data_IF_211466574447
#
_entry.id   IF_211466574447
#
_cell.length_a   1.000
_cell.length_b   1.000
_cell.length_c   1.000
_cell.angle_alpha   90.00
_cell.angle_beta   90.00
_cell.angle_gamma   90.00
#
_symmetry.space_group_name_H-M   'P 1'
#
loop_
_entity.id
_entity.type
_entity.pdbx_description
1 polymer ?
#
# COMPACT_ATOMS: atom_id res chain seq x y z
N UNK A 1 -26.15 2.45 -8.34
CA UNK A 1 -25.34 2.65 -9.15
C UNK A 1 -23.78 2.18 -8.70
N UNK A 2 -23.16 2.46 -7.61
CA UNK A 2 -22.07 2.34 -7.04
C UNK A 2 -22.23 0.64 -7.19
N UNK A 3 -22.29 -0.04 -6.63
CA UNK A 3 -23.05 -1.78 -6.38
C UNK A 3 -23.01 -2.23 -7.79
N UNK A 4 -23.15 -1.99 -8.76
CA UNK A 4 -23.17 -2.39 -10.07
C UNK A 4 -22.15 -2.22 -10.63
N UNK A 5 -21.21 -1.60 -10.58
CA UNK A 5 -19.82 -1.09 -10.88
C UNK A 5 -18.53 -2.07 -10.77
N UNK A 6 -19.20 -2.56 -9.04
CA UNK A 6 -18.08 -3.79 -8.35
C UNK A 6 -18.43 -5.18 -8.43
N UNK A 7 -19.52 -5.72 -9.34
CA UNK A 7 -19.87 -6.14 -10.40
C UNK A 7 -19.93 -6.56 -11.62
N UNK A 8 -19.55 -5.91 -12.01
CA UNK A 8 -19.51 -5.88 -13.46
C UNK A 8 -18.62 -7.20 -13.87
N UNK A 9 -18.50 -7.16 -15.33
CA UNK A 9 -17.83 -8.75 -15.95
C UNK A 9 -16.17 -8.90 -15.35
N UNK A 10 -15.47 -6.80 -15.58
CA UNK A 10 -14.55 -6.92 -14.99
C UNK A 10 -14.53 -7.11 -13.50
N UNK A 11 -15.17 -7.10 -12.70
CA UNK A 11 -14.81 -7.69 -11.46
C UNK A 11 -14.66 -8.52 -10.41
N UNK A 12 -14.23 -9.06 -9.69
CA UNK A 12 -14.55 -10.08 -8.75
C UNK A 12 -14.90 -9.72 -7.74
N UNK A 13 -16.21 -10.51 -6.84
CA UNK A 13 -15.86 -10.03 -5.51
C UNK A 13 -16.19 -11.55 -4.63
N UNK A 14 -15.31 -11.59 -3.99
CA UNK A 14 -15.40 -12.88 -2.83
C UNK A 14 -15.50 -12.45 -1.65
N UNK A 15 -16.17 -13.62 -0.64
CA UNK A 15 -16.71 -13.29 0.57
C UNK A 15 -16.38 -14.39 1.58
N UNK A 16 -15.84 -14.42 2.53
CA UNK A 16 -15.71 -15.31 3.55
C UNK A 16 -16.47 -15.40 4.57
N UNK A 17 -17.37 -16.73 5.00
CA UNK A 17 -18.23 -16.82 5.84
C UNK A 17 -17.84 -18.25 6.39
N UNK A 18 -18.37 -17.81 8.05
CA UNK A 18 -17.93 -18.90 8.82
C UNK A 18 -19.06 -19.88 8.77
N UNK A 19 -18.93 -21.44 9.24
CA UNK A 19 -20.51 -22.09 9.31
C UNK A 19 -21.04 -21.97 10.10
N UNK A 20 -20.40 -21.00 11.19
CA UNK A 20 -21.80 -20.53 12.49
C UNK A 20 -22.60 -19.12 12.22
N UNK A 21 -21.85 -18.57 10.95
CA UNK A 21 -22.38 -17.25 10.62
C UNK A 21 -22.54 -17.41 8.96
N UNK A 22 -23.41 -18.53 8.86
CA UNK A 22 -23.13 -18.96 7.14
C UNK A 22 -24.35 -17.68 6.19
N UNK A 23 -25.24 -17.02 6.32
CA UNK A 23 -26.07 -15.66 6.05
C UNK A 23 -24.73 -14.27 6.05
N UNK A 24 -23.67 -14.43 6.75
CA UNK A 24 -23.12 -13.00 7.22
C UNK A 24 -21.41 -12.84 6.78
N UNK A 25 -21.16 -12.58 5.86
CA UNK A 25 -19.81 -12.58 5.06
C UNK A 25 -18.89 -12.09 6.68
N UNK A 26 -18.16 -12.24 7.11
CA UNK A 26 -16.77 -11.94 7.70
C UNK A 26 -15.88 -11.00 6.85
N UNK A 27 -15.32 -11.36 5.58
CA UNK A 27 -14.84 -10.89 5.23
C UNK A 27 -14.99 -10.41 3.94
N UNK A 28 -14.95 -8.97 2.75
CA UNK A 28 -15.03 -8.80 1.72
C UNK A 28 -13.98 -9.08 1.19
N UNK A 29 -13.48 -9.71 -0.60
CA UNK A 29 -12.58 -9.07 -0.54
C UNK A 29 -12.69 -8.58 -2.56
N UNK A 30 -12.72 -7.22 -2.74
CA UNK A 30 -13.29 -6.84 -4.08
C UNK A 30 -11.47 -6.65 -4.71
N UNK A 31 -12.05 -7.57 -6.32
CA UNK A 31 -11.15 -7.70 -7.32
C UNK A 31 -11.34 -6.87 -8.47
N UNK A 32 -10.55 -5.95 -9.23
CA UNK A 32 -10.35 -5.29 -10.35
C UNK A 32 -9.39 -6.07 -11.47
N UNK A 33 -10.23 -6.98 -12.64
CA UNK A 33 -9.40 -7.18 -13.86
C UNK A 33 -9.30 -6.38 -14.53
N UNK A 34 -7.30 -6.22 -14.76
CA UNK A 34 -6.75 -5.55 -15.34
C UNK A 34 -5.97 -5.95 -16.32
N UNK A 35 -5.46 -4.82 -17.61
CA UNK A 35 -4.30 -5.08 -18.00
C UNK A 35 -2.86 -4.78 -17.68
N UNK A 36 -3.16 -4.02 -16.81
CA UNK A 36 -1.87 -3.53 -15.81
C UNK A 36 -2.03 -3.38 -14.29
N UNK A 37 -0.49 -2.97 -13.66
CA UNK A 37 -1.03 -2.92 -12.42
C UNK A 37 -1.35 -1.49 -11.62
N UNK A 38 -2.11 -1.60 -11.78
CA UNK A 38 -2.85 -0.14 -11.41
C UNK A 38 -2.24 0.98 -10.24
N UNK A 39 -2.35 1.80 -10.62
CA UNK A 39 -1.19 2.82 -9.61
C UNK A 39 -2.40 4.32 -9.19
N UNK A 40 -3.92 3.68 -9.30
CA UNK A 40 -4.79 5.11 -8.99
C UNK A 40 -6.17 4.68 -8.97
N UNK A 41 -6.69 4.56 -7.61
CA UNK A 41 -7.34 4.41 -7.44
C UNK A 41 -9.20 4.41 -8.09
N UNK A 42 -8.97 5.67 -8.34
CA UNK A 42 -10.37 6.16 -9.58
C UNK A 42 -10.22 6.01 -10.26
N UNK A 43 -9.88 5.25 -11.30
CA UNK A 43 -10.54 4.90 -12.35
C UNK A 43 -11.06 3.65 -12.39
N UNK A 44 -10.84 2.78 -11.04
CA UNK A 44 -10.81 1.16 -10.06
C UNK A 44 -12.51 1.22 -9.95
N UNK A 45 -12.97 2.44 -9.55
CA UNK A 45 -14.37 2.97 -8.56
C UNK A 45 -14.83 3.80 -9.45
N UNK A 46 -14.80 4.43 -10.67
CA UNK A 46 -15.05 5.26 -11.37
C UNK A 46 -17.07 4.19 -11.48
N UNK A 47 -17.76 4.54 -11.44
CA UNK A 47 -19.24 4.17 -11.34
C UNK A 47 -19.76 4.13 -13.27
N UNK A 48 -18.93 5.36 -14.39
CA UNK A 48 -18.90 5.79 -15.43
C UNK A 48 -17.69 4.90 -16.54
N UNK A 49 -16.92 4.30 -15.66
CA UNK A 49 -15.67 3.81 -16.19
C UNK A 49 -15.74 2.58 -17.20
N UNK A 50 -14.77 2.42 -18.22
CA UNK A 50 -15.11 1.09 -18.81
C UNK A 50 -15.01 -0.85 -18.15
N UNK A 51 -15.97 -1.19 -18.71
CA UNK A 51 -16.06 -2.77 -18.61
C UNK A 51 -14.67 -3.55 -19.64
N UNK A 52 -13.81 -3.50 -18.90
CA UNK A 52 -12.75 -4.80 -19.54
C UNK A 52 -13.51 -5.78 -20.09
N UNK A 53 -12.76 -6.74 -20.75
CA UNK A 53 -12.61 -8.06 -21.28
C UNK A 53 -11.86 -8.72 -19.81
N UNK A 54 -12.64 -9.12 -19.30
CA UNK A 54 -11.82 -10.36 -18.22
C UNK A 54 -10.87 -11.21 -18.57
N UNK A 55 -11.20 -12.02 -20.38
CA UNK A 55 -10.43 -12.76 -20.73
C UNK A 55 -9.37 -12.45 -20.87
N UNK A 56 -9.06 -10.89 -21.39
CA UNK A 56 -7.74 -10.07 -22.01
C UNK A 56 -7.11 -10.05 -20.74
N UNK A 57 -8.01 -9.20 -19.69
CA UNK A 57 -6.97 -9.02 -18.73
C UNK A 57 -5.55 -9.79 -18.14
N UNK A 58 -4.67 -9.57 -17.62
CA UNK A 58 -3.50 -10.54 -17.14
C UNK A 58 -3.16 -9.98 -15.47
N UNK A 59 -4.02 -9.00 -14.82
CA UNK A 59 -3.67 -8.85 -13.76
C UNK A 59 -5.14 -8.76 -12.87
N UNK A 60 -4.99 -9.09 -11.73
CA UNK A 60 -6.01 -8.74 -10.66
C UNK A 60 -5.41 -7.89 -9.50
N UNK A 61 -6.41 -6.86 -9.97
CA UNK A 61 -6.03 -5.71 -8.11
C UNK A 61 -7.07 -6.03 -7.08
N UNK A 62 -6.66 -6.56 -6.05
CA UNK A 62 -7.37 -6.18 -4.92
C UNK A 62 -7.20 -4.98 -4.42
N UNK A 63 -8.29 -4.15 -4.58
CA UNK A 63 -8.43 -2.93 -4.28
C UNK A 63 -9.26 -2.61 -2.50
N UNK A 64 -9.80 -3.73 -2.37
CA UNK A 64 -10.89 -3.33 -0.93
C UNK A 64 -10.73 -5.00 -0.58
N UNK A 65 -10.31 -3.96 0.91
CA UNK A 65 -10.57 -5.69 1.79
C UNK A 65 -11.23 -5.09 2.97
N UNK A 66 -12.35 -5.79 3.25
CA UNK A 66 -13.43 -5.15 4.12
C UNK A 66 -13.83 -5.95 5.41
N UNK A 67 -13.61 -6.16 6.96
CA UNK A 67 -14.03 -6.83 7.56
C UNK A 67 -15.43 -6.35 8.11
N UNK A 68 -16.13 -7.52 7.58
CA UNK A 68 -18.09 -6.94 7.78
C UNK A 68 -18.35 -6.48 9.12
N UNK A 69 -17.73 -7.42 10.36
CA UNK A 69 -18.33 -7.33 11.30
C UNK A 69 -17.75 -6.38 12.38
N UNK A 70 -17.63 -5.54 12.71
CA UNK A 70 -17.20 -4.40 13.74
C UNK A 70 -16.65 -5.33 14.87
N UNK A 71 -17.39 -6.20 15.34
CA UNK A 71 -16.84 -6.80 16.02
C UNK A 71 -15.99 -7.93 16.29
N UNK A 72 -15.37 -8.06 15.37
CA UNK A 72 -14.37 -9.16 14.66
C UNK A 72 -13.22 -8.21 14.82
N UNK A 73 -13.24 -7.14 14.46
CA UNK A 73 -12.25 -5.70 14.31
C UNK A 73 -10.77 -6.33 14.94
N UNK A 74 -9.81 -6.27 14.56
CA UNK A 74 -8.92 -7.26 14.96
C UNK A 74 -8.40 -8.63 15.24
N UNK A 75 -9.55 -9.48 15.10
CA UNK A 75 -9.30 -10.77 15.08
C UNK A 75 -8.80 -11.32 13.83
N UNK A 76 -7.43 -12.24 13.49
CA UNK A 76 -6.52 -12.64 12.01
C UNK A 76 -7.86 -13.71 11.82
N UNK A 77 -7.66 -13.67 10.57
CA UNK A 77 -8.65 -14.75 10.23
C UNK A 77 -7.63 -15.73 9.35
N UNK A 78 -6.69 -15.64 9.96
CA UNK A 78 -5.43 -16.44 9.26
C UNK A 78 -4.59 -15.59 8.56
N UNK A 79 -3.52 -16.22 8.11
CA UNK A 79 -2.70 -15.82 7.12
C UNK A 79 -2.43 -15.93 5.96
N UNK A 80 -3.17 -16.82 5.57
CA UNK A 80 -3.52 -17.15 4.00
C UNK A 80 -4.67 -16.49 3.40
N UNK A 81 -5.45 -16.01 3.68
CA UNK A 81 -7.00 -15.33 3.48
C UNK A 81 -6.60 -14.72 2.14
N UNK A 82 -6.42 -14.46 1.75
CA UNK A 82 -5.49 -14.06 -0.07
C UNK A 82 -5.06 -15.58 -0.84
N UNK A 83 -4.20 -16.20 -0.15
CA UNK A 83 -3.80 -17.74 -1.28
C UNK A 83 -5.34 -18.14 -1.46
N UNK A 84 -6.80 -18.24 -0.75
CA UNK A 84 -7.02 -19.07 -1.33
C UNK A 84 -8.33 -18.12 -2.77
N UNK A 85 -8.38 -16.94 -2.11
CA UNK A 85 -8.28 -16.06 -3.77
C UNK A 85 -8.03 -16.06 -4.57
N UNK A 86 -6.72 -16.01 -4.56
CA UNK A 86 -5.69 -16.34 -5.82
C UNK A 86 -5.80 -17.37 -6.39
N UNK A 87 -5.80 -18.50 -5.50
CA UNK A 87 -5.79 -19.72 -6.07
C UNK A 87 -7.01 -19.86 -7.09
N UNK A 88 -8.22 -19.89 -6.22
CA UNK A 88 -9.63 -19.70 -6.85
C UNK A 88 -9.80 -18.52 -8.72
N UNK A 89 -8.99 -17.51 -7.91
CA UNK A 89 -8.84 -16.78 -9.66
C UNK A 89 -7.84 -17.33 -10.64
N UNK A 90 -7.00 -17.98 -10.18
CA UNK A 90 -5.86 -18.83 -11.19
C UNK A 90 -6.79 -20.12 -12.27
N UNK A 91 -7.22 -20.89 -11.32
CA UNK A 91 -8.19 -21.66 -11.34
C UNK A 91 -9.28 -21.14 -12.76
N UNK A 92 -9.90 -19.82 -12.12
CA UNK A 92 -10.82 -19.58 -13.18
C UNK A 92 -10.37 -18.65 -14.20
N UNK A 93 -9.27 -17.53 -14.36
CA UNK A 93 -8.58 -17.06 -15.12
C UNK A 93 -6.94 -17.49 -15.64
N UNK A 94 -7.00 -18.61 -15.80
CA UNK A 94 -5.41 -18.64 -15.64
C UNK A 94 -4.63 -18.08 -16.64
N UNK A 95 -5.09 -17.05 -17.56
CA UNK A 95 -4.27 -15.66 -18.16
C UNK A 95 -3.77 -15.02 -17.70
N UNK A 96 -4.03 -14.84 -16.21
CA UNK A 96 -3.74 -13.98 -15.03
C UNK A 96 -2.10 -14.59 -14.39
N UNK A 97 -1.41 -13.36 -14.51
CA UNK A 97 0.05 -13.07 -14.23
C UNK A 97 0.40 -12.79 -13.17
N UNK A 98 -0.68 -11.32 -12.88
CA UNK A 98 -0.12 -10.54 -11.75
C UNK A 98 -1.36 -10.53 -11.00
N UNK A 99 -0.76 -10.64 -9.35
CA UNK A 99 -1.84 -10.81 -8.33
C UNK A 99 -1.22 -9.13 -7.45
N UNK A 100 -1.53 -8.48 -7.51
CA UNK A 100 -1.41 -6.98 -6.87
C UNK A 100 -2.73 -6.15 -6.07
N UNK A 101 -2.30 -5.88 -5.12
CA UNK A 101 -3.51 -5.20 -4.38
C UNK A 101 -3.10 -3.62 -4.43
N UNK A 102 -3.92 -2.53 -4.63
CA UNK A 102 -3.95 -1.39 -4.44
C UNK A 102 -4.49 -1.03 -2.89
N UNK A 103 -3.50 -0.79 -1.84
CA UNK A 103 -4.38 -0.92 -0.49
C UNK A 103 -3.58 0.78 0.20
N UNK A 104 -4.57 1.40 0.97
CA UNK A 104 -4.72 2.91 1.58
C UNK A 104 -3.50 2.38 2.50
N UNK A 105 -2.50 3.71 3.46
CA UNK A 105 -1.56 3.78 4.17
C UNK A 105 -2.21 4.43 5.04
N UNK A 106 -3.74 4.22 6.08
CA UNK A 106 -4.05 5.05 6.89
C UNK A 106 -3.49 5.74 7.66
N UNK A 107 -2.47 5.50 8.63
CA UNK A 107 -1.83 6.25 9.70
C UNK A 107 -0.04 6.90 8.71
N UNK A 108 -0.46 7.20 7.95
CA UNK A 108 0.75 7.45 7.23
C UNK A 108 1.02 8.92 7.29
N UNK A 109 0.09 9.48 7.25
CA UNK A 109 -0.17 11.28 7.41
C UNK A 109 0.69 11.81 9.18
N UNK A 110 -0.29 10.43 9.97
CA UNK A 110 0.29 11.08 11.35
C UNK A 110 2.02 10.49 11.47
N UNK A 111 1.72 9.48 10.93
CA UNK A 111 3.60 8.83 11.35
C UNK A 111 4.79 10.18 10.61
N UNK A 112 4.23 10.62 9.34
CA UNK A 112 5.26 11.66 8.92
C UNK A 112 5.21 12.98 9.88
N UNK A 113 3.97 13.46 9.99
CA UNK A 113 4.02 14.36 10.87
C UNK A 113 4.89 13.90 12.48
N UNK A 114 5.00 12.71 13.03
CA UNK A 114 5.56 12.91 14.47
C UNK A 114 7.11 12.93 13.45
N UNK A 115 7.85 12.35 12.66
CA UNK A 115 8.62 11.82 12.15
C UNK A 115 9.34 13.67 11.81
N UNK A 116 8.51 14.79 11.37
CA UNK A 116 8.78 16.13 10.86
C UNK A 116 9.17 16.87 12.16
N UNK A 117 8.21 16.43 13.69
CA UNK A 117 8.16 16.97 14.71
C UNK A 117 9.42 16.60 15.40
N UNK A 118 10.35 15.70 15.16
CA UNK A 118 11.45 15.04 15.25
C UNK A 118 11.30 13.88 17.11
N UNK A 119 9.75 13.84 16.60
CA UNK A 119 9.44 12.43 17.72
C UNK A 119 9.40 11.08 17.92
N UNK A 120 10.21 10.62 16.57
CA UNK A 120 10.61 9.44 16.24
C UNK A 120 12.13 9.10 16.82
N UNK A 121 12.57 8.35 17.83
CA UNK A 121 13.75 8.80 18.45
C UNK A 121 14.75 7.86 17.41
N UNK A 122 14.61 7.13 16.41
CA UNK A 122 15.63 6.49 15.67
C UNK A 122 16.24 7.09 14.57
N UNK A 123 14.77 8.05 14.35
CA UNK A 123 15.25 9.13 12.85
C UNK A 123 14.70 10.50 13.13
N UNK A 124 16.01 11.32 13.43
CA UNK A 124 15.72 12.54 14.17
C UNK A 124 15.75 13.13 12.58
N UNK A 125 15.21 14.83 12.47
CA UNK A 125 14.86 15.62 11.24
C UNK A 125 15.97 15.91 10.31
N UNK A 126 17.40 15.57 11.00
CA UNK A 126 18.66 15.78 10.30
C UNK A 126 19.26 14.84 9.45
N UNK A 127 18.49 13.21 9.83
CA UNK A 127 18.88 12.25 9.20
C UNK A 127 17.66 11.87 8.06
N UNK A 128 16.69 12.79 8.38
CA UNK A 128 15.42 12.89 7.20
C UNK A 128 16.20 13.70 5.90
N UNK A 129 16.44 15.09 6.48
CA UNK A 129 17.27 15.98 5.40
C UNK A 129 18.08 14.97 4.68
N UNK A 130 19.42 14.43 5.44
CA UNK A 130 20.48 13.42 4.62
C UNK A 130 19.76 12.68 3.44
N UNK A 131 18.35 11.64 4.16
CA UNK A 131 18.11 10.62 3.13
C UNK A 131 17.13 11.63 1.50
N UNK A 132 17.12 12.79 1.88
CA UNK A 132 16.37 13.75 0.96
C UNK A 132 17.19 14.69 0.17
N UNK A 133 18.26 14.68 0.48
CA UNK A 133 19.33 15.52 0.03
C UNK A 133 19.10 15.67 -1.50
N UNK A 134 19.19 14.18 -2.17
CA UNK A 134 19.20 14.05 -3.42
C UNK A 134 17.78 14.58 -4.28
N UNK A 135 16.83 14.87 -3.31
CA UNK A 135 15.96 15.72 -3.73
C UNK A 135 15.84 16.97 -3.73
N UNK A 136 16.89 17.44 -3.16
CA UNK A 136 16.66 19.02 -2.77
C UNK A 136 16.84 20.14 -3.16
N UNK A 137 16.87 19.84 -4.39
CA UNK A 137 17.07 20.93 -5.89
C UNK A 137 15.41 20.96 -6.26
N UNK A 138 15.17 19.91 -6.76
CA UNK A 138 13.57 19.98 -7.19
C UNK A 138 12.43 20.66 -5.63
N UNK A 139 12.93 20.00 -4.59
CA UNK A 139 12.09 20.71 -3.42
C UNK A 139 12.53 22.22 -3.46
N UNK A 140 13.49 22.78 -3.52
CA UNK A 140 14.37 24.31 -3.56
C UNK A 140 13.21 25.29 -4.16
N UNK A 141 12.81 24.65 -5.88
CA UNK A 141 12.63 25.40 -6.86
C UNK A 141 11.05 25.26 -6.56
N UNK A 142 10.53 24.00 -5.90
CA UNK A 142 8.89 24.16 -5.83
C UNK A 142 8.43 24.67 -4.46
N UNK A 143 9.63 25.13 -3.42
CA UNK A 143 8.97 25.62 -1.39
C UNK A 143 10.07 26.82 -1.80
N UNK A 144 9.79 27.71 -0.68
CA UNK A 144 10.74 28.88 0.06
C UNK A 144 11.57 27.96 1.40
N UNK A 145 11.58 27.03 1.37
CA UNK A 145 12.44 26.24 2.50
C UNK A 145 13.77 25.78 1.92
N UNK A 146 14.75 26.07 2.79
CA UNK A 146 16.11 25.76 2.04
C UNK A 146 16.49 24.03 2.43
N UNK A 147 15.71 23.11 4.08
CA UNK A 147 15.72 22.43 4.27
C UNK A 147 14.52 21.28 3.31
N UNK A 148 15.53 20.45 3.17
CA UNK A 148 14.47 19.17 2.46
C UNK A 148 12.98 18.69 3.25
N UNK A 149 12.92 18.24 4.68
CA UNK A 149 12.32 17.75 5.26
C UNK A 149 10.83 19.52 5.75
N UNK A 150 11.22 20.74 6.01
CA UNK A 150 10.87 21.67 5.59
C UNK A 150 10.18 22.17 4.13
N UNK A 151 10.95 21.79 3.46
CA UNK A 151 10.12 21.90 1.81
C UNK A 151 8.96 21.03 1.79
N UNK A 152 9.28 19.55 1.83
CA UNK A 152 7.94 18.93 2.05
C UNK A 152 6.88 19.08 3.23
N UNK A 153 7.39 20.03 4.13
CA UNK A 153 6.31 20.48 5.25
C UNK A 153 5.50 21.11 4.89
N UNK A 154 6.25 22.26 4.31
CA UNK A 154 5.43 23.50 3.68
C UNK A 154 5.05 22.93 2.21
N UNK A 155 5.17 22.15 1.31
CA UNK A 155 4.62 21.71 0.28
C UNK A 155 3.21 20.77 0.74
N UNK A 156 3.01 19.96 1.49
CA UNK A 156 2.20 19.68 1.98
C UNK A 156 1.28 20.37 3.14
N UNK A 157 1.50 20.90 3.80
CA UNK A 157 0.68 22.20 4.33
C UNK A 157 -0.57 23.21 3.32
N UNK A 158 0.40 23.35 2.30
CA UNK A 158 -0.13 24.14 0.86
C UNK A 158 -1.45 22.85 0.15
N UNK A 159 -1.30 21.94 0.59
CA UNK A 159 -2.08 20.94 0.19
C UNK A 159 -1.41 20.62 -1.07
N UNK A 160 -0.54 20.31 -1.68
CA UNK A 160 -0.05 20.47 -3.20
C UNK A 160 0.78 18.70 -3.34
N UNK A 161 -0.26 17.91 -2.36
CA UNK A 161 0.81 16.60 -1.96
C UNK A 161 0.38 15.58 -3.50
N UNK A 162 0.58 16.38 -5.02
CA UNK A 162 0.92 16.07 -6.36
C UNK A 162 1.82 16.41 -6.92
N UNK A 163 2.33 17.30 -6.28
CA UNK A 163 3.62 18.49 -6.77
C UNK A 163 4.44 17.02 -6.98
N UNK A 164 5.14 17.19 -8.51
CA UNK A 164 6.19 15.96 -8.99
C UNK A 164 7.34 16.43 -8.34
N UNK A 165 7.60 17.52 -7.06
CA UNK A 165 8.70 17.63 -6.62
C UNK A 165 8.61 16.64 -5.42
N UNK A 166 7.35 16.42 -5.13
CA UNK A 166 7.35 15.55 -3.71
C UNK A 166 7.30 13.81 -4.08
N UNK A 167 7.07 13.46 -5.67
CA UNK A 167 6.95 12.16 -6.01
C UNK A 167 8.33 10.94 -5.24
N UNK A 168 9.30 11.57 -5.40
CA UNK A 168 10.47 10.86 -4.42
C UNK A 168 10.50 11.13 -3.33
N UNK A 169 10.69 11.91 -2.59
CA UNK A 169 10.38 12.45 -1.10
C UNK A 169 9.71 11.91 -0.75
N UNK A 170 8.24 11.69 -1.07
CA UNK A 170 7.10 11.46 -0.86
C UNK A 170 7.49 9.35 -0.75
N UNK A 171 7.45 8.80 -1.91
CA UNK A 171 8.01 7.71 -2.15
C UNK A 171 8.69 7.21 -0.96
N UNK A 172 10.29 8.02 -0.54
CA UNK A 172 11.03 7.86 -0.20
C UNK A 172 10.33 7.34 1.62
N UNK A 173 9.76 9.04 2.03
CA UNK A 173 9.36 8.88 3.30
C UNK A 173 8.21 7.66 3.60
N UNK A 174 6.99 6.97 2.56
CA UNK A 174 6.55 6.15 2.73
C UNK A 174 7.38 4.80 2.97
N UNK A 175 8.37 5.07 2.12
CA UNK A 175 9.19 3.73 2.70
C UNK A 175 9.66 3.48 3.60
N UNK A 176 10.37 4.03 4.17
CA UNK A 176 10.67 4.04 5.87
C UNK A 176 9.90 4.38 6.58
N UNK A 177 8.46 4.98 6.64
CA UNK A 177 7.49 4.85 7.62
C UNK A 177 6.71 3.03 7.22
N UNK A 178 6.65 2.28 6.11
CA UNK A 178 6.27 1.23 5.88
C UNK A 178 7.57 -0.06 6.22
N UNK A 179 8.61 0.20 5.81
CA UNK A 179 10.01 -0.79 6.22
C UNK A 179 10.85 -0.09 6.95
N UNK A 180 10.62 0.72 7.65
CA UNK A 180 12.21 1.05 8.38
C UNK A 180 11.73 1.43 10.20
N UNK A 181 10.64 2.42 10.39
CA UNK A 181 9.70 2.57 11.42
C UNK A 181 9.25 1.31 11.74
N UNK A 182 9.37 1.23 13.68
CA UNK A 182 8.92 0.13 14.31
C UNK A 182 8.46 0.85 15.09
N UNK A 183 6.72 0.00 15.93
CA UNK A 183 6.20 -0.17 17.27
C UNK A 183 6.45 -0.42 18.24
N UNK A 184 7.93 -0.82 17.67
CA UNK A 184 8.31 -2.17 18.86
C UNK A 184 9.22 -2.99 18.07
N UNK A 185 9.95 -3.74 18.92
CA UNK A 185 11.05 -4.98 18.20
C UNK A 185 10.42 -5.71 17.04
N UNK A 186 10.39 -5.66 15.71
CA UNK A 186 9.76 -6.44 14.62
C UNK A 186 8.33 -6.05 14.35
N UNK A 187 7.92 -5.15 14.57
CA UNK A 187 6.69 -4.51 14.44
C UNK A 187 6.52 -4.00 13.99
N UNK A 188 5.79 -3.53 13.03
CA UNK A 188 5.56 -2.64 11.87
C UNK A 188 4.55 -2.00 12.09
N UNK A 189 5.16 -0.26 12.03
CA UNK A 189 4.36 0.62 11.95
C UNK A 189 2.68 0.29 11.23
N UNK A 190 2.68 0.18 10.08
CA UNK A 190 1.20 0.04 9.37
C UNK A 190 0.44 -1.21 9.46
N UNK A 191 -0.61 -0.48 9.96
CA UNK A 191 -1.52 -2.29 10.12
C UNK A 191 -1.76 -3.12 8.64
N UNK A 192 -1.89 -2.29 7.29
CA UNK A 192 -2.77 -2.44 6.21
C UNK A 192 -1.09 -3.32 5.60
N UNK A 193 -0.17 -2.97 5.88
CA UNK A 193 1.11 -3.33 5.25
C UNK A 193 2.12 -4.66 6.23
N UNK A 194 1.86 -4.66 7.71
CA UNK A 194 2.03 -6.00 8.31
C UNK A 194 0.54 -7.06 8.16
N UNK A 195 -0.42 -6.76 7.42
CA UNK A 195 -1.55 -7.91 7.13
C UNK A 195 -0.69 -8.21 5.88
N UNK A 196 -0.67 -7.34 4.98
CA UNK A 196 -0.49 -8.16 3.23
C UNK A 196 1.19 -8.84 3.37
N UNK A 197 2.12 -8.32 4.07
CA UNK A 197 3.61 -8.77 4.57
C UNK A 197 3.15 -10.29 4.90
N UNK A 198 2.74 -10.01 5.94
CA UNK A 198 2.24 -11.52 6.71
C UNK A 198 1.54 -12.78 6.04
N UNK A 199 0.62 -11.78 5.03
CA UNK A 199 0.06 -12.97 4.10
C UNK A 199 0.79 -13.23 2.68
N UNK A 200 2.26 -13.38 3.14
CA UNK A 200 3.33 -13.53 2.20
C UNK A 200 3.70 -12.12 1.28
N UNK A 201 2.88 -11.29 1.07
CA UNK A 201 3.28 -10.13 0.15
C UNK A 201 4.71 -9.65 -0.55
N UNK A 202 4.87 -9.20 -1.50
CA UNK A 202 6.12 -8.32 -1.87
C UNK A 202 5.91 -6.95 -1.95
N UNK A 203 6.32 -5.84 -0.76
CA UNK A 203 5.93 -4.62 -1.32
C UNK A 203 6.24 -4.36 -2.22
N UNK A 204 5.76 -4.00 -3.81
CA UNK A 204 6.17 -3.72 -4.70
C UNK A 204 6.04 -2.37 -5.26
N UNK A 205 5.37 -1.73 -4.85
CA UNK A 205 5.24 -0.20 -5.47
C UNK A 205 4.37 0.89 -4.72
N UNK A 206 5.48 1.74 -4.71
CA UNK A 206 4.10 3.08 -3.68
C UNK A 206 4.19 3.62 -4.66
N UNK A 207 2.88 4.45 -4.76
CA UNK A 207 1.81 5.20 -5.61
C UNK A 207 1.86 6.59 -4.87
N UNK A 208 2.44 7.46 -5.30
CA UNK A 208 2.09 9.32 -5.15
C UNK A 208 0.60 9.25 -5.84
N UNK A 209 0.15 10.61 -4.92
CA UNK A 209 -1.32 10.75 -5.78
C UNK A 209 -1.95 9.49 -6.02
N UNK A 210 -2.05 8.58 -5.60
CA UNK A 210 -3.12 7.49 -6.14
C UNK A 210 -4.60 7.79 -5.57
N UNK A 211 -4.69 8.30 -4.45
CA UNK A 211 -5.99 8.43 -3.90
C UNK A 211 -6.35 10.07 -3.09
N UNK A 212 -6.54 10.79 -4.64
CA UNK A 212 -6.64 12.08 -4.03
C UNK A 212 -8.16 12.55 -3.35
N UNK A 213 -8.90 11.92 -3.00
CA UNK A 213 -10.08 11.91 -2.56
C UNK A 213 -9.75 12.85 -1.06
N UNK A 214 -10.51 13.37 -0.58
CA UNK A 214 -10.28 14.04 1.22
C UNK A 214 -9.94 13.28 1.35
N UNK A 215 -10.41 11.91 2.04
CA UNK A 215 -10.38 11.13 2.89
C UNK A 215 -8.45 10.49 2.58
N UNK A 216 -8.37 9.98 1.46
CA UNK A 216 -6.77 9.94 1.19
C UNK A 216 -5.68 10.59 1.32
N UNK A 217 -5.97 12.12 1.07
CA UNK A 217 -5.45 13.10 1.39
C UNK A 217 -5.02 13.43 2.96
N UNK A 218 -6.23 12.94 3.54
CA UNK A 218 -5.83 13.25 5.08
C UNK A 218 -5.39 11.76 5.26
N UNK A 219 -5.54 10.80 5.07
CA UNK A 219 -4.80 9.58 5.69
C UNK A 219 -2.92 9.35 5.50
N UNK A 220 -3.16 10.09 4.16
CA UNK A 220 -1.66 9.38 3.60
C UNK A 220 -0.86 10.45 2.39
N UNK A 221 -1.75 11.14 2.44
CA UNK A 221 -1.39 12.67 1.18
C UNK A 221 -1.63 11.63 0.07
N UNK A 222 -2.66 11.46 -0.22
CA UNK A 222 -2.95 10.48 -1.11
C UNK A 222 -2.04 9.43 -1.72
N UNK A 223 -1.06 8.50 -0.94
CA UNK A 223 -0.33 7.99 -1.31
C UNK A 223 -1.29 6.12 -0.92
N UNK A 224 -0.90 5.59 -2.09
CA UNK A 224 -1.60 4.00 -1.85
C UNK A 224 -0.17 2.66 -1.98
N UNK A 225 -0.19 2.01 -2.26
CA UNK A 225 1.03 0.74 -2.32
C UNK A 225 -0.25 -0.30 -3.09
N UNK A 226 0.74 -0.91 -3.95
CA UNK A 226 0.85 -2.05 -4.37
C UNK A 226 1.44 -3.47 -3.50
N UNK A 227 1.02 -4.15 -3.08
CA UNK A 227 1.89 -5.37 -2.59
C UNK A 227 1.41 -6.41 -3.55
N UNK A 228 2.58 -7.31 -4.26
CA UNK A 228 2.26 -8.37 -4.62
C UNK A 228 2.55 -9.37 -4.34
N UNK A 229 1.50 -10.51 -5.10
CA UNK A 229 1.46 -11.88 -4.21
C UNK A 229 2.33 -12.76 -5.49
N UNK A 230 3.36 -12.99 -4.92
CA UNK A 230 3.68 -14.35 -6.09
C UNK A 230 3.47 -15.88 -5.66
N UNK A 231 2.50 -16.71 -6.06
CA UNK A 231 2.05 -17.59 -5.62
C UNK A 231 3.39 -18.90 -4.98
N UNK A 232 4.59 -18.39 -5.71
CA UNK A 232 5.90 -19.49 -5.28
C UNK A 232 6.00 -19.09 -4.27
N UNK A 233 6.50 -18.10 -3.83
CA UNK A 233 6.67 -16.77 -3.21
C UNK A 233 6.22 -16.84 -1.62
N UNK A 234 4.53 -17.17 -1.64
CA UNK A 234 3.98 -16.70 -0.38
C UNK A 234 4.23 -17.24 0.40
N UNK A 235 4.31 -18.39 0.76
CA UNK A 235 4.97 -18.76 2.10
C UNK A 235 6.24 -18.70 2.62
N UNK A 236 7.68 -18.52 1.82
CA UNK A 236 8.91 -18.25 2.46
C UNK A 236 8.98 -16.33 2.56
N UNK A 237 8.06 -16.07 2.49
CA UNK A 237 7.58 -14.60 2.83
C UNK A 237 7.21 -14.47 3.65
N UNK A 238 6.14 -15.13 4.01
CA UNK A 238 5.18 -15.05 4.78
C UNK A 238 5.91 -15.48 6.11
N UNK A 239 6.96 -16.78 6.47
CA UNK A 239 8.05 -16.84 7.23
C UNK A 239 8.84 -15.97 7.43
N UNK A 240 9.57 -15.06 6.12
CA UNK A 240 10.49 -14.58 6.24
C UNK A 240 10.40 -13.00 7.44
N UNK A 241 8.89 -12.65 7.20
CA UNK A 241 8.25 -11.62 7.50
C UNK A 241 7.52 -12.06 9.51
N UNK A 242 6.88 -13.22 9.67
CA UNK A 242 6.47 -13.76 11.15
C UNK A 242 7.90 -13.93 11.87
N UNK A 243 8.78 -14.53 11.38
CA UNK A 243 9.89 -15.03 12.35
C UNK A 243 11.42 -14.20 12.26
N UNK A 244 11.28 -13.29 10.94
CA UNK A 244 12.54 -12.16 11.25
C UNK A 244 11.81 -11.12 11.07
N UNK A 245 10.52 -10.54 11.00
CA UNK A 245 10.62 -9.20 10.55
C UNK A 245 11.09 -8.60 9.21
N UNK A 246 11.71 -9.59 8.62
CA UNK A 246 11.93 -9.11 7.69
C UNK A 246 11.18 -8.72 5.83
N UNK A 247 11.33 -8.03 5.63
CA UNK A 247 10.01 -7.37 4.57
C UNK A 247 10.93 -7.65 2.76
N UNK A 248 10.06 -8.36 2.17
CA UNK A 248 10.61 -8.90 0.95
C UNK A 248 9.87 -7.53 -0.03
N UNK A 249 10.42 -7.06 -0.91
CA UNK A 249 10.16 -5.74 -1.78
C UNK A 249 10.95 -6.19 -3.41
N UNK A 250 10.04 -5.39 -3.97
CA UNK A 250 10.60 -5.21 -5.13
C UNK A 250 12.31 -4.82 -5.85
N UNK A 251 12.62 -5.14 -7.19
CA UNK A 251 14.06 -4.37 -7.05
C UNK A 251 14.05 -3.21 -6.62
N UNK A 252 12.69 -2.46 -7.32
CA UNK A 252 13.48 -0.84 -7.39
C UNK A 252 13.31 -0.96 -6.02
N UNK A 253 12.26 -0.90 -5.04
CA UNK A 253 11.94 -0.53 -3.78
C UNK A 253 13.63 -1.29 -2.80
N UNK A 254 14.13 -1.97 -2.94
CA UNK A 254 14.65 -2.52 -1.92
C UNK A 254 16.47 -1.68 -2.67
N UNK A 255 16.57 -1.07 -3.68
CA UNK A 255 17.37 -0.26 -4.05
C UNK A 255 17.28 1.01 -3.60
N UNK A 256 16.07 1.68 -3.32
CA UNK A 256 15.83 2.90 -2.60
C UNK A 256 16.13 2.67 -1.20
N UNK A 257 16.05 1.30 -0.34
CA UNK A 257 15.76 0.97 0.92
C UNK A 257 17.16 0.96 0.84
N UNK A 258 17.94 -0.05 0.12
CA UNK A 258 19.97 -0.29 0.38
C UNK A 258 20.36 0.88 0.31
N UNK A 259 19.87 1.87 -0.67
CA UNK A 259 20.93 3.22 -0.92
C UNK A 259 20.64 4.56 0.33
N UNK A 260 19.08 4.61 0.99
CA UNK A 260 18.73 5.52 1.93
C UNK A 260 18.78 5.09 3.01
N UNK A 261 18.15 3.97 3.37
CA UNK A 261 17.71 3.58 4.48
C UNK A 261 18.43 2.37 5.22
N UNK A 262 18.76 1.66 4.77
CA UNK A 262 19.45 0.47 5.13
C UNK A 262 20.60 1.05 5.68
N UNK A 263 21.30 0.30 7.31
CA UNK A 263 22.18 0.30 8.02
C UNK A 263 22.51 1.75 8.96
N UNK A 264 21.68 2.86 8.81
CA UNK A 264 21.56 3.77 9.19
C UNK A 264 21.31 3.79 10.80
N UNK A 265 20.92 2.85 11.60
CA UNK A 265 20.30 2.32 12.49
C UNK A 265 20.81 3.03 13.87
#
# INVERSE_FOLDING_TARGET
>A
DDLRRRLADDRRCFGFFHPALPEEPLIFVEVALTYEIASNIAPLIDPAGEVGDPYAADTAVFYSINNALAGLRGISFGNFLLKQVLNELADELPQLKRFVTLSPVPRLADGLRALFAGEVPDWPTGRIDEILEDCREALAEASSETSPIAAVQQLLADRRCADPALAMPLTRLALLYIAAMRNGPGVCCDRVAAFHLANGAILERINVGADLSPKGQAQSYGIMVNYRYDPEQVVANHEAFVQDARIVMSRALQREYDKHLAGRH
#
